data_IF_403797178894
#
_entry.id   IF_403797178894
#
_cell.length_a   1.000
_cell.length_b   1.000
_cell.length_c   1.000
_cell.angle_alpha   90.00
_cell.angle_beta   90.00
_cell.angle_gamma   90.00
#
_symmetry.space_group_name_H-M   'P 1'
#
loop_
_entity.id
_entity.type
_entity.pdbx_description
1 polymer ?
#
# COMPACT_ATOMS: atom_id res chain seq x y z
N UNK A 1 -17.81 -3.64 8.43
CA UNK A 1 -17.15 -2.56 8.34
C UNK A 1 -17.10 -2.64 9.80
N UNK A 2 -15.49 -2.17 10.52
CA UNK A 2 -15.44 -1.06 11.45
C UNK A 2 -16.15 0.26 11.74
N UNK A 3 -17.06 0.28 12.70
CA UNK A 3 -17.90 1.40 13.12
C UNK A 3 -17.10 2.73 13.57
N UNK A 4 -16.08 2.26 14.49
CA UNK A 4 -15.09 3.57 15.32
C UNK A 4 -13.81 3.65 14.44
N UNK A 5 -13.11 4.48 14.63
CA UNK A 5 -11.13 4.89 14.71
C UNK A 5 -11.31 4.87 12.96
N UNK A 6 -10.09 5.14 12.62
CA UNK A 6 -9.29 4.80 11.26
C UNK A 6 -9.46 3.58 10.21
N UNK A 7 -9.91 3.16 9.52
CA UNK A 7 -10.01 2.11 8.58
C UNK A 7 -9.43 2.20 7.34
N UNK A 8 -8.65 1.62 6.42
CA UNK A 8 -7.96 1.58 5.04
C UNK A 8 -8.71 0.40 4.19
N UNK A 9 -9.37 0.29 2.94
CA UNK A 9 -10.10 0.02 1.94
C UNK A 9 -9.38 -0.85 0.57
N UNK A 10 -8.61 -1.35 0.61
CA UNK A 10 -7.85 -1.53 -0.80
C UNK A 10 -9.16 -2.80 -1.80
N UNK A 11 -9.23 -1.98 -3.00
CA UNK A 11 -10.04 -2.97 -3.90
C UNK A 11 -9.32 -3.06 -5.09
N UNK A 12 -8.60 -4.49 -5.15
CA UNK A 12 -7.71 -4.29 -6.46
C UNK A 12 -7.67 -4.00 -7.44
N UNK A 13 -9.12 -4.78 -7.87
CA UNK A 13 -10.12 -4.77 -9.51
C UNK A 13 -10.24 -3.36 -10.06
N UNK A 14 -10.65 -2.38 -8.40
CA UNK A 14 -10.55 -0.70 -9.21
C UNK A 14 -9.61 0.00 -8.58
N UNK A 15 -8.54 -0.67 -7.99
CA UNK A 15 -7.40 0.31 -8.24
C UNK A 15 -7.41 1.71 -7.36
N UNK A 16 -8.22 1.20 -6.03
CA UNK A 16 -8.62 2.22 -5.18
C UNK A 16 -8.51 1.52 -3.32
N UNK A 17 -7.85 2.82 -3.01
CA UNK A 17 -7.56 2.95 -2.03
C UNK A 17 -8.59 3.71 -0.96
N UNK A 18 -9.40 3.55 -0.32
CA UNK A 18 -10.10 4.07 0.34
C UNK A 18 -10.06 4.85 2.02
N UNK A 19 -10.07 5.54 2.40
CA UNK A 19 -10.20 5.62 3.50
C UNK A 19 -10.95 6.51 4.54
N UNK A 20 -11.54 5.36 5.60
CA UNK A 20 -12.47 5.94 6.38
C UNK A 20 -12.15 6.37 7.85
N UNK A 21 -13.49 7.30 8.35
CA UNK A 21 -13.38 7.50 10.11
C UNK A 21 -14.37 7.19 10.49
N UNK A 22 -14.70 6.20 11.75
CA UNK A 22 -15.80 5.98 11.94
C UNK A 22 -17.22 6.03 10.96
N UNK A 23 -16.61 4.67 10.12
CA UNK A 23 -17.59 4.70 9.49
C UNK A 23 -17.54 5.02 8.21
N UNK A 24 -17.36 6.43 8.19
CA UNK A 24 -17.72 7.78 6.74
C UNK A 24 -16.46 7.87 6.20
N UNK A 25 -16.87 7.08 4.80
CA UNK A 25 -15.60 7.64 3.98
C UNK A 25 -15.06 8.92 4.13
N UNK A 26 -14.00 9.00 4.24
CA UNK A 26 -13.21 10.66 4.09
C UNK A 26 -12.68 10.92 2.63
N UNK A 27 -11.76 9.64 1.87
CA UNK A 27 -11.26 10.00 0.60
C UNK A 27 -11.29 8.17 0.06
N UNK A 28 -11.34 8.49 -1.59
CA UNK A 28 -10.79 7.82 -2.15
C UNK A 28 -9.66 7.97 -3.03
N UNK A 29 -8.87 6.98 -3.45
CA UNK A 29 -7.00 7.17 -4.07
C UNK A 29 -6.79 6.40 -4.71
N UNK A 30 -6.57 6.70 -6.49
CA UNK A 30 -6.12 6.20 -7.35
C UNK A 30 -4.94 5.20 -6.88
N UNK A 31 -4.81 4.16 -6.82
CA UNK A 31 -3.34 3.09 -6.59
C UNK A 31 -2.91 2.85 -7.45
N UNK A 32 -1.34 2.41 -8.00
CA UNK A 32 -1.09 1.48 -8.58
C UNK A 32 -0.65 0.36 -7.40
N UNK A 33 -0.85 -1.36 -8.21
CA UNK A 33 -0.86 -2.10 -7.26
C UNK A 33 0.03 -3.13 -7.87
N UNK A 34 0.07 -4.31 -7.47
CA UNK A 34 1.43 -5.51 -8.05
C UNK A 34 1.07 -5.74 -9.55
N UNK A 35 2.02 -6.26 -10.43
CA UNK A 35 1.98 -6.26 -11.34
C UNK A 35 1.20 -7.43 -12.10
N UNK A 36 1.31 -8.97 -10.28
CA UNK A 36 0.42 -9.87 -10.70
C UNK A 36 -0.73 -9.56 -10.02
N UNK A 37 -2.06 -9.27 -10.94
CA UNK A 37 -3.20 -8.95 -10.25
C UNK A 37 -4.05 -10.33 -9.32
N UNK A 38 -3.77 -11.16 -9.01
CA UNK A 38 -4.23 -12.49 -8.34
C UNK A 38 -3.50 -12.25 -7.03
N UNK A 39 -3.95 -12.73 -5.88
CA UNK A 39 -3.82 -12.67 -4.11
C UNK A 39 -2.43 -13.16 -4.12
N UNK A 40 -1.16 -12.61 -3.41
CA UNK A 40 0.11 -13.02 -3.03
C UNK A 40 -0.01 -15.03 -2.76
N UNK A 41 1.05 -15.62 -3.38
CA UNK A 41 1.10 -16.84 -3.40
C UNK A 41 2.37 -16.97 -2.86
N UNK A 42 3.67 -16.21 -3.26
CA UNK A 42 5.05 -16.24 -3.01
C UNK A 42 6.01 -15.01 -3.06
N UNK A 43 7.25 -15.51 -2.66
CA UNK A 43 7.59 -14.18 -3.07
C UNK A 43 8.13 -13.84 -4.33
N UNK A 44 8.49 -12.67 -4.80
CA UNK A 44 8.65 -12.28 -6.16
C UNK A 44 7.71 -12.07 -6.76
N UNK A 45 6.61 -12.52 -6.54
CA UNK A 45 5.11 -13.19 -7.32
C UNK A 45 4.97 -11.81 -8.28
N UNK A 46 5.10 -10.75 -7.23
CA UNK A 46 5.19 -9.25 -7.26
C UNK A 46 3.50 -8.89 -7.43
N UNK A 47 2.57 -10.05 -6.35
CA UNK A 47 1.07 -9.95 -5.93
C UNK A 47 1.28 -8.89 -4.95
N UNK A 48 0.40 -8.25 -4.96
CA UNK A 48 -0.31 -7.13 -3.39
C UNK A 48 -0.99 -8.40 -2.70
N UNK A 49 -0.75 -8.53 -1.44
CA UNK A 49 -1.36 -9.51 -1.15
C UNK A 49 -2.84 -9.28 -0.46
N UNK A 50 -3.86 -9.92 -0.21
CA UNK A 50 -5.37 -10.33 -0.16
C UNK A 50 -5.57 -10.24 1.62
N UNK A 51 -5.93 -10.40 2.23
CA UNK A 51 -5.98 -10.10 3.72
C UNK A 51 -6.75 -8.84 4.52
N UNK A 52 -6.75 -9.28 5.44
CA UNK A 52 -7.01 -8.49 6.80
C UNK A 52 -5.55 -7.98 7.75
N UNK A 53 -5.37 -6.68 7.33
CA UNK A 53 -3.79 -6.45 7.81
C UNK A 53 -3.94 -5.03 9.10
N UNK A 54 -2.76 -4.25 9.60
CA UNK A 54 -2.48 -3.54 9.95
C UNK A 54 -1.32 -2.42 9.50
N UNK A 55 -1.96 -1.28 9.91
CA UNK A 55 -0.35 -0.26 9.84
C UNK A 55 0.85 -0.46 10.75
N UNK A 56 1.57 -1.10 10.85
CA UNK A 56 2.79 -1.38 11.31
C UNK A 56 3.40 0.03 11.82
N UNK A 57 4.14 0.90 11.02
CA UNK A 57 5.27 1.90 11.18
C UNK A 57 5.00 2.99 9.64
N UNK A 58 5.36 4.11 10.08
CA UNK A 58 5.56 5.26 8.89
C UNK A 58 6.98 5.29 8.95
N UNK A 59 8.13 5.45 7.55
CA UNK A 59 8.99 5.98 7.29
C UNK A 59 9.39 6.78 6.54
N UNK A 60 10.41 8.23 6.78
CA UNK A 60 10.73 8.62 5.75
C UNK A 60 11.27 7.70 4.72
N UNK A 61 11.01 8.12 3.63
CA UNK A 61 11.92 6.65 2.36
C UNK A 61 11.89 7.80 1.13
N UNK A 62 11.97 9.62 1.82
CA UNK A 62 12.22 9.96 0.36
C UNK A 62 13.92 9.99 -0.40
N UNK A 63 14.88 9.73 0.55
CA UNK A 63 16.11 9.06 0.08
C UNK A 63 16.10 7.62 -0.44
N UNK A 64 15.30 7.15 -0.72
CA UNK A 64 15.56 5.49 -0.50
C UNK A 64 15.81 4.99 -2.21
N UNK A 65 16.40 4.48 -2.60
CA UNK A 65 16.81 4.02 -3.99
C UNK A 65 15.94 2.94 -4.46
N UNK A 66 15.88 2.32 -5.33
CA UNK A 66 15.41 0.77 -6.16
C UNK A 66 15.73 0.49 -7.65
N UNK A 67 16.06 -0.17 -7.63
CA UNK A 67 16.16 -1.02 -9.28
C UNK A 67 14.80 -1.53 -9.47
N UNK A 68 14.48 -1.09 -10.72
CA UNK A 68 12.48 -2.28 -10.92
C UNK A 68 13.08 -2.82 -12.06
N UNK A 69 14.76 -3.24 -12.17
CA UNK A 69 14.83 -3.99 -13.34
C UNK A 69 14.15 -3.68 -14.78
N UNK A 70 14.00 -2.70 -15.04
CA UNK A 70 13.35 -1.90 -16.15
C UNK A 70 14.47 -1.48 -17.04
N UNK A 71 15.73 -1.57 -16.95
CA UNK A 71 16.71 -1.17 -18.11
C UNK A 71 17.15 0.68 -17.05
N UNK A 72 16.62 1.25 -16.35
CA UNK A 72 16.91 2.68 -15.52
C UNK A 72 18.09 2.54 -15.00
N UNK A 73 18.43 1.95 -13.88
CA UNK A 73 19.26 1.28 -13.07
C UNK A 73 18.29 1.71 -11.88
N UNK A 74 18.93 1.70 -10.62
CA UNK A 74 18.71 2.36 -9.59
C UNK A 74 17.74 3.66 -9.81
N UNK A 75 16.83 4.10 -9.11
CA UNK A 75 15.74 4.93 -9.33
C UNK A 75 16.16 6.03 -7.36
N UNK A 76 16.82 7.08 -7.44
CA UNK A 76 16.18 8.04 -6.33
C UNK A 76 14.89 8.22 -5.83
N UNK A 77 14.72 8.02 -4.98
CA UNK A 77 13.25 8.69 -4.45
C UNK A 77 12.09 7.76 -5.11
N UNK A 78 12.47 6.32 -5.86
CA UNK A 78 11.68 5.26 -5.68
C UNK A 78 10.24 5.11 -5.23
N UNK A 79 10.87 5.65 -3.47
CA UNK A 79 9.31 5.39 -3.00
C UNK A 79 8.78 6.67 -2.73
N UNK A 80 9.17 7.60 -2.69
CA UNK A 80 8.08 8.63 -2.69
C UNK A 80 8.42 9.73 -1.08
N UNK A 81 8.06 10.25 -0.45
CA UNK A 81 8.32 10.91 0.61
C UNK A 81 8.11 10.43 2.05
N UNK A 82 7.12 8.84 2.05
CA UNK A 82 7.30 8.26 3.11
C UNK A 82 6.86 6.84 2.18
N UNK A 83 7.04 5.55 3.45
CA UNK A 83 6.65 4.37 3.28
C UNK A 83 5.76 4.20 4.37
N UNK A 84 4.74 3.60 4.48
CA UNK A 84 3.62 2.99 5.67
C UNK A 84 3.83 2.08 5.96
N UNK A 85 4.62 1.15 6.56
CA UNK A 85 4.20 -0.29 6.32
C UNK A 85 3.53 -1.05 6.99
N UNK A 86 3.33 -1.94 6.05
CA UNK A 86 1.93 -2.89 6.64
C UNK A 86 2.54 -4.43 7.37
N UNK A 87 1.68 -4.97 8.68
CA UNK A 87 1.90 -6.08 8.87
C UNK A 87 0.79 -6.90 8.56
N UNK A 88 1.62 -7.40 7.47
CA UNK A 88 1.59 -8.97 6.96
C UNK A 88 1.63 -10.30 7.17
N UNK A 89 1.06 -10.75 8.12
CA UNK A 89 1.27 -11.57 9.16
C UNK A 89 0.37 -12.70 8.50
N UNK A 90 0.89 -14.01 8.41
CA UNK A 90 -0.52 -15.31 8.48
C UNK A 90 -1.40 -15.64 8.48
N UNK A 91 -2.01 -14.79 10.02
CA UNK A 91 -3.08 -14.74 10.52
C UNK A 91 -4.39 -14.22 9.85
N UNK A 92 -3.83 -12.76 9.37
CA UNK A 92 -4.42 -12.14 8.60
C UNK A 92 -4.63 -12.14 7.01
N UNK A 93 -3.80 -12.89 6.35
CA UNK A 93 -3.41 -13.21 4.85
C UNK A 93 -4.21 -14.06 4.23
N UNK A 94 -5.09 -14.05 3.36
CA UNK A 94 -5.89 -15.39 2.57
C UNK A 94 -5.24 -16.61 2.64
N UNK A 95 -4.08 -16.16 1.80
CA UNK A 95 -3.12 -17.15 1.57
C UNK A 95 -2.65 -17.71 2.45
N UNK A 96 -2.76 -17.52 4.43
CA UNK A 96 -2.36 -18.18 5.10
C UNK A 96 -0.79 -18.03 5.40
N UNK A 97 -0.23 -16.90 4.95
CA UNK A 97 0.82 -17.13 4.69
C UNK A 97 1.54 -15.54 5.36
N UNK A 98 2.76 -15.22 6.09
CA UNK A 98 3.22 -14.11 6.32
C UNK A 98 4.42 -13.26 4.85
N UNK A 99 3.78 -12.08 4.65
CA UNK A 99 4.70 -11.00 3.63
C UNK A 99 5.54 -10.48 4.66
N UNK A 100 6.74 -9.72 3.56
CA UNK A 100 7.39 -9.07 4.08
C UNK A 100 7.70 -7.77 2.82
N UNK A 101 8.19 -6.70 3.30
CA UNK A 101 8.49 -5.42 2.66
C UNK A 101 7.24 -5.01 2.08
N UNK A 102 5.58 -5.19 2.17
CA UNK A 102 4.56 -4.47 1.87
C UNK A 102 4.29 -3.68 2.76
N UNK A 103 3.72 -2.04 1.47
CA UNK A 103 3.84 -0.91 2.28
C UNK A 103 2.75 -0.19 1.24
N UNK A 104 2.11 0.77 1.96
CA UNK A 104 1.80 1.83 1.06
C UNK A 104 3.10 3.14 1.11
N UNK A 105 3.14 3.58 -0.19
CA UNK A 105 4.01 4.26 -0.22
C UNK A 105 4.21 5.30 -1.54
N UNK A 106 4.62 6.57 -1.65
CA UNK A 106 4.88 7.27 -2.74
C UNK A 106 5.00 6.82 -4.26
N UNK A 107 4.96 7.75 -5.50
CA UNK A 107 5.94 6.94 -6.49
C UNK A 107 6.66 8.13 -7.25
N UNK A 108 7.86 7.54 -8.00
CA UNK A 108 8.85 8.52 -8.32
C UNK A 108 7.92 8.13 -9.81
N UNK A 109 7.44 7.70 -10.23
CA UNK A 109 6.59 7.30 -11.88
C UNK A 109 4.90 7.41 -11.54
N UNK A 110 4.37 8.69 -11.26
CA UNK A 110 2.90 9.13 -11.65
C UNK A 110 2.14 8.42 -12.66
N UNK A 111 2.63 8.07 -13.68
CA UNK A 111 1.44 7.12 -14.86
C UNK A 111 1.47 6.06 -14.20
N UNK A 112 2.75 5.22 -13.07
CA UNK A 112 1.84 4.07 -13.08
C UNK A 112 0.41 3.97 -12.24
N UNK A 113 -0.46 5.03 -11.93
CA UNK A 113 -1.16 4.89 -10.67
C UNK A 113 -2.28 4.82 -11.59
N UNK A 114 -3.33 3.82 -10.61
CA UNK A 114 -4.74 3.13 -11.77
C UNK A 114 -3.69 1.87 -12.40
N UNK A 115 -3.15 1.20 -12.24
CA UNK A 115 -2.51 0.45 -13.00
C UNK A 115 -1.56 -1.13 -12.25
N UNK A 116 -1.55 -1.92 -12.64
CA UNK A 116 -0.63 -3.19 -12.33
C UNK A 116 0.79 -2.85 -12.48
N UNK A 117 2.01 -2.44 -11.68
CA UNK A 117 3.27 -1.91 -12.12
C UNK A 117 4.01 -2.21 -10.66
N UNK A 118 3.59 -2.26 -9.88
CA UNK A 118 4.43 -2.64 -8.57
C UNK A 118 5.01 -3.37 -8.32
N UNK A 119 6.19 -3.99 -7.66
CA UNK A 119 6.19 -5.38 -7.12
C UNK A 119 5.56 -5.96 -5.78
N UNK A 120 4.67 -5.14 -5.42
CA UNK A 120 3.33 -5.85 -4.38
C UNK A 120 3.16 -5.01 -3.43
N UNK A 121 3.77 -3.80 -3.22
CA UNK A 121 3.70 -2.42 -2.41
C UNK A 121 2.66 -1.60 -3.07
N UNK A 122 1.64 -0.87 -2.81
CA UNK A 122 0.40 0.03 -2.92
C UNK A 122 0.84 1.30 -3.16
N UNK A 123 1.10 1.97 -4.28
CA UNK A 123 1.57 3.58 -4.48
C UNK A 123 0.91 4.08 -4.76
N UNK A 124 0.77 5.34 -4.25
CA UNK A 124 0.22 6.34 -4.33
C UNK A 124 0.32 7.90 -5.04
N UNK A 125 0.22 8.87 -5.59
CA UNK A 125 0.69 10.07 -6.24
C UNK A 125 1.54 10.41 -4.62
N UNK A 126 2.39 11.25 -4.45
CA UNK A 126 2.83 11.80 -3.32
C UNK A 126 2.25 12.76 -2.54
N UNK A 127 1.57 13.25 -3.34
CA UNK A 127 0.64 14.85 -2.33
C UNK A 127 -0.12 13.87 -1.55
N UNK A 128 -1.14 13.28 -2.44
CA UNK A 128 -2.08 12.35 -1.74
C UNK A 128 -1.42 11.02 -0.95
N UNK A 129 -0.28 10.60 -0.79
CA UNK A 129 0.20 9.67 0.17
C UNK A 129 0.42 10.90 1.87
N UNK A 130 0.80 12.21 1.49
CA UNK A 130 1.24 12.99 2.76
C UNK A 130 -0.27 13.73 3.41
N UNK A 131 -1.51 13.82 2.26
CA UNK A 131 -2.47 13.70 3.21
C UNK A 131 -2.94 12.32 3.71
N UNK A 132 -3.14 11.36 3.65
CA UNK A 132 -3.45 9.66 3.61
C UNK A 132 -2.39 9.81 5.22
N UNK A 133 -0.89 10.03 5.48
CA UNK A 133 -0.25 10.24 6.24
C UNK A 133 -0.13 10.91 7.66
N UNK A 134 -1.02 12.09 7.15
CA UNK A 134 -1.48 13.30 8.22
C UNK A 134 -2.83 12.98 8.59
N UNK A 135 -3.50 11.93 8.15
CA UNK A 135 -4.71 11.43 8.73
C UNK A 135 -4.16 10.16 10.31
N UNK A 136 -3.85 9.56 9.27
CA UNK A 136 -3.55 8.42 10.29
C UNK A 136 -2.11 8.34 11.17
N UNK A 137 -1.21 9.48 11.07
CA UNK A 137 -0.12 9.41 12.11
C UNK A 137 -0.55 9.43 13.52
N UNK A 138 0.33 8.98 14.64
CA UNK A 138 0.38 9.07 15.91
C UNK A 138 -1.05 8.15 16.20
N UNK A 139 -1.82 7.11 15.71
CA UNK A 139 -2.83 6.55 15.66
C UNK A 139 -2.23 4.97 15.92
N UNK A 140 -3.27 4.65 17.05
CA UNK A 140 -2.75 3.25 17.82
C UNK A 140 -2.75 2.53 17.09
N UNK A 141 -3.64 1.86 16.03
CA UNK A 141 -3.79 0.90 15.43
C UNK A 141 -4.65 1.32 14.02
N UNK A 142 -4.25 1.09 12.56
CA UNK A 142 -5.38 1.57 11.61
C UNK A 142 -5.39 0.22 11.07
N UNK A 143 -6.33 -0.41 10.75
CA UNK A 143 -6.66 -1.96 10.07
C UNK A 143 -7.07 -1.03 8.82
N UNK A 144 -5.93 -2.37 7.50
CA UNK A 144 -6.16 -2.04 6.65
C UNK A 144 -6.88 -3.54 5.89
N UNK A 145 -8.40 -3.61 5.11
CA UNK A 145 -8.23 -4.65 4.47
C UNK A 145 -7.64 -4.80 2.82
N UNK A 146 -7.52 -5.64 2.36
CA UNK A 146 -6.93 -5.32 0.87
C UNK A 146 -7.63 -6.56 -0.03
N UNK A 147 -8.77 -6.57 -0.82
CA UNK A 147 -9.37 -7.29 -1.33
C UNK A 147 -9.21 -7.21 -2.65
N UNK A 148 -9.56 -8.62 -3.46
CA UNK A 148 -10.21 -8.48 -5.17
C UNK A 148 -10.75 -7.42 -5.28
#
# INVERSE_FOLDING_TARGET
MISKGDYLLVEKSRHLLHYYRDGVLKASYSVALGKNPEDKTKEGDNATPEGHYEVNYIKDSSSWTHDFKDGKGDIKGAYGPFFIALYTGAKGSFSGKTWRGIGIHGTHNPASIGTNASEGCIRLHNNELLILKAAIEGKTSVPIDIIK
#
